data_IF_543253170444
#
_entry.id   IF_543253170444
#
_cell.length_a   1.000
_cell.length_b   1.000
_cell.length_c   1.000
_cell.angle_alpha   90.00
_cell.angle_beta   90.00
_cell.angle_gamma   90.00
#
_symmetry.space_group_name_H-M   'P 1'
#
loop_
_entity.id
_entity.type
_entity.pdbx_description
1 polymer ?
#
# COMPACT_ATOMS: atom_id res chain seq x y z
N UNK A 1 -13.83 20.74 39.01
CA UNK A 1 -12.18 19.46 39.71
C UNK A 1 -11.58 18.59 38.63
N UNK A 2 -11.37 19.48 37.58
CA UNK A 2 -10.97 19.18 36.44
C UNK A 2 -9.54 19.66 36.26
N UNK A 3 -8.92 18.57 35.78
CA UNK A 3 -7.24 18.34 34.65
C UNK A 3 -6.12 17.57 36.10
N UNK A 4 -6.36 16.92 36.74
CA UNK A 4 -5.09 16.39 37.84
C UNK A 4 -5.35 14.88 36.55
N UNK A 5 -4.03 15.41 35.95
CA UNK A 5 -3.65 13.94 35.15
C UNK A 5 -2.94 12.99 35.68
N UNK A 6 -3.01 11.74 35.75
CA UNK A 6 -2.71 10.67 36.37
C UNK A 6 -1.12 10.50 35.90
N UNK A 7 0.35 10.75 37.31
CA UNK A 7 1.39 9.93 36.83
C UNK A 7 2.08 9.18 35.85
N UNK A 8 0.64 8.18 35.84
CA UNK A 8 1.19 7.30 34.93
C UNK A 8 1.12 7.43 33.09
N UNK A 9 -0.02 8.84 32.99
CA UNK A 9 -0.54 8.89 31.98
C UNK A 9 0.46 9.72 31.76
N UNK A 10 1.41 11.03 32.16
CA UNK A 10 2.49 11.91 31.97
C UNK A 10 3.84 11.23 31.83
N UNK A 11 4.07 10.59 32.79
CA UNK A 11 5.22 9.69 32.34
C UNK A 11 5.35 8.80 31.19
N UNK A 12 4.23 8.18 30.56
CA UNK A 12 4.15 7.42 29.28
C UNK A 12 4.64 8.68 28.19
N UNK A 13 3.37 9.57 28.29
CA UNK A 13 3.73 10.85 27.40
C UNK A 13 5.16 11.55 27.07
N UNK A 14 5.56 11.38 28.21
CA UNK A 14 7.27 11.62 28.32
C UNK A 14 8.28 10.58 28.14
N UNK A 15 8.29 9.27 28.29
CA UNK A 15 8.59 8.53 27.05
C UNK A 15 8.25 8.34 25.61
N UNK A 16 6.94 8.65 25.58
CA UNK A 16 6.59 8.45 23.95
C UNK A 16 7.36 9.60 23.37
N UNK A 17 7.68 10.83 24.12
CA UNK A 17 8.19 12.06 23.46
C UNK A 17 9.88 12.01 23.49
N UNK A 18 10.08 11.02 24.61
CA UNK A 18 11.75 10.94 24.28
C UNK A 18 11.95 9.52 23.28
N UNK A 19 11.17 8.91 23.00
CA UNK A 19 11.54 7.88 22.38
C UNK A 19 11.20 8.79 20.54
N UNK A 20 10.43 9.76 20.46
CA UNK A 20 10.21 10.40 18.96
C UNK A 20 11.25 11.15 18.89
N UNK A 21 12.45 11.79 19.77
CA UNK A 21 13.63 12.67 19.95
C UNK A 21 14.68 11.64 19.19
N UNK A 22 14.84 10.73 20.23
CA UNK A 22 15.85 9.21 19.81
C UNK A 22 15.64 9.34 18.37
N UNK A 23 14.32 9.10 17.64
CA UNK A 23 14.46 8.90 16.29
C UNK A 23 14.38 9.69 14.91
N UNK A 24 14.55 10.90 15.93
CA UNK A 24 14.60 12.08 15.07
C UNK A 24 16.29 12.36 14.79
N UNK A 25 16.90 12.02 16.22
CA UNK A 25 17.99 11.80 16.22
C UNK A 25 19.29 10.98 15.26
N UNK A 26 18.07 9.75 15.34
CA UNK A 26 18.68 8.66 14.35
C UNK A 26 18.34 8.89 13.14
N UNK A 27 17.06 9.41 12.56
CA UNK A 27 16.97 9.91 11.28
C UNK A 27 17.93 10.81 10.32
N UNK A 28 18.53 11.50 11.82
CA UNK A 28 19.34 12.50 11.31
C UNK A 28 20.98 12.20 10.54
N UNK A 29 21.24 11.17 11.91
CA UNK A 29 22.37 10.40 11.20
C UNK A 29 22.67 9.52 9.98
N UNK A 30 21.37 9.09 9.91
CA UNK A 30 20.79 9.01 8.26
C UNK A 30 20.54 7.21 8.98
N UNK A 31 20.22 6.62 9.76
CA UNK A 31 20.01 5.24 10.72
C UNK A 31 18.53 5.11 10.50
N UNK A 32 17.99 5.21 9.18
CA UNK A 32 16.87 5.22 8.80
C UNK A 32 15.54 4.18 9.53
N UNK A 33 16.28 2.55 9.84
CA UNK A 33 15.62 1.71 10.15
C UNK A 33 16.17 1.77 11.65
N UNK A 34 16.78 2.01 12.30
CA UNK A 34 16.93 2.13 13.83
C UNK A 34 15.79 3.63 14.17
N UNK A 35 15.05 4.18 13.50
CA UNK A 35 14.63 5.56 13.38
C UNK A 35 13.18 5.16 13.71
N UNK A 36 12.87 3.89 12.54
CA UNK A 36 11.53 3.42 12.37
C UNK A 36 11.28 2.85 13.94
N UNK A 37 12.32 2.02 14.54
CA UNK A 37 12.40 1.53 15.82
C UNK A 37 11.73 2.27 17.15
N UNK A 38 12.29 3.44 17.08
CA UNK A 38 12.31 3.87 18.17
C UNK A 38 11.16 5.04 17.74
N UNK A 39 10.26 5.09 16.44
CA UNK A 39 8.91 5.55 16.55
C UNK A 39 7.86 4.55 16.66
N UNK A 40 8.15 3.57 16.40
CA UNK A 40 7.29 2.34 16.66
C UNK A 40 7.51 2.54 18.10
N UNK A 41 8.35 2.71 18.79
CA UNK A 41 8.17 2.69 19.98
C UNK A 41 7.60 3.73 20.69
N UNK A 42 7.37 4.62 20.35
CA UNK A 42 6.89 5.57 20.76
C UNK A 42 5.34 5.48 20.60
N UNK A 43 5.14 5.24 19.10
CA UNK A 43 3.45 5.17 19.39
C UNK A 43 3.23 3.71 20.47
N UNK A 44 3.48 2.50 20.64
CA UNK A 44 3.34 1.77 21.65
C UNK A 44 3.23 2.42 23.01
N UNK A 45 3.73 3.53 23.55
CA UNK A 45 3.33 4.26 24.72
C UNK A 45 2.34 4.79 24.71
N UNK A 46 1.82 5.45 23.29
CA UNK A 46 0.20 5.92 23.49
C UNK A 46 -0.81 5.80 22.82
N UNK A 47 -0.20 4.56 22.39
CA UNK A 47 -1.70 3.60 21.47
C UNK A 47 -1.93 2.52 22.73
N UNK A 48 -3.06 2.96 23.37
CA UNK A 48 -3.72 2.18 24.37
C UNK A 48 -5.16 1.14 23.88
N UNK A 49 -5.50 -0.01 24.34
CA UNK A 49 -6.73 -0.37 23.58
C UNK A 49 -7.62 0.94 23.61
N UNK A 50 -8.67 0.73 22.98
CA UNK A 50 -9.62 1.58 22.94
C UNK A 50 -10.88 1.93 24.28
N UNK A 51 -11.23 0.72 24.83
CA UNK A 51 -11.88 0.06 25.88
C UNK A 51 -11.15 1.51 27.38
N UNK A 52 -9.80 1.82 27.38
CA UNK A 52 -8.90 2.58 28.52
C UNK A 52 -9.58 3.69 27.91
N UNK A 53 -9.25 3.87 26.66
CA UNK A 53 -9.46 5.57 26.18
C UNK A 53 -11.03 6.05 26.85
N UNK A 54 -11.88 5.18 26.76
CA UNK A 54 -13.43 5.82 27.26
C UNK A 54 -13.55 6.27 28.84
N UNK A 55 -12.67 5.79 29.80
CA UNK A 55 -12.51 6.19 31.07
C UNK A 55 -11.55 7.34 31.36
N UNK A 56 -10.80 7.47 30.56
CA UNK A 56 -9.60 8.16 31.24
C UNK A 56 -9.37 9.58 30.92
N UNK A 57 -9.31 10.09 29.20
CA UNK A 57 -9.75 11.00 28.61
C UNK A 57 -10.50 12.27 28.15
N UNK A 58 -10.43 13.44 29.33
CA UNK A 58 -10.93 14.05 28.80
C UNK A 58 -10.01 15.09 27.38
N UNK A 59 -10.53 15.91 26.68
CA UNK A 59 -10.00 16.42 25.50
C UNK A 59 -8.58 17.02 25.68
N UNK A 60 -8.33 17.44 26.79
CA UNK A 60 -6.99 18.00 26.92
C UNK A 60 -5.72 16.66 27.09
N UNK A 61 -6.64 15.53 27.93
CA UNK A 61 -5.82 14.52 27.36
C UNK A 61 -5.41 14.12 25.82
N UNK A 62 -6.43 13.86 24.90
CA UNK A 62 -6.65 13.66 23.43
C UNK A 62 -5.43 14.59 22.92
N UNK A 63 -5.50 16.08 23.19
CA UNK A 63 -4.51 16.75 22.29
C UNK A 63 -3.22 16.59 23.03
N UNK A 64 -2.70 16.40 24.50
CA UNK A 64 -1.13 15.70 24.25
C UNK A 64 -0.76 14.41 24.16
N UNK A 65 -1.15 13.50 24.09
CA UNK A 65 -1.04 12.34 22.90
C UNK A 65 -0.93 12.65 21.84
N UNK A 66 -1.63 13.49 20.57
CA UNK A 66 -1.70 13.87 19.71
C UNK A 66 -0.64 14.97 19.01
N UNK A 67 -0.21 15.57 20.07
CA UNK A 67 1.29 16.67 20.30
C UNK A 67 2.29 15.52 20.25
N UNK A 68 2.74 14.61 20.42
CA UNK A 68 3.35 13.09 19.94
C UNK A 68 3.10 12.60 18.78
N UNK A 69 1.67 11.89 18.61
CA UNK A 69 1.13 10.85 17.93
C UNK A 69 1.58 11.89 16.46
N UNK A 70 0.86 13.15 16.01
CA UNK A 70 1.33 13.68 14.75
C UNK A 70 2.41 13.86 14.19
N UNK A 71 3.40 14.26 15.01
CA UNK A 71 4.84 14.41 14.28
C UNK A 71 5.63 12.65 14.05
N UNK A 72 5.23 12.13 15.06
CA UNK A 72 5.80 10.36 15.08
C UNK A 72 5.40 10.03 13.77
N UNK A 73 4.13 10.24 13.64
CA UNK A 73 3.39 9.41 12.13
C UNK A 73 3.84 10.20 11.06
N UNK A 74 4.06 11.53 10.67
CA UNK A 74 4.68 11.96 10.06
C UNK A 74 6.17 12.08 9.40
N UNK A 75 7.08 11.88 10.92
CA UNK A 75 8.78 11.25 10.95
C UNK A 75 8.76 9.49 10.07
N UNK A 76 7.36 8.66 10.27
CA UNK A 76 7.18 7.54 10.20
C UNK A 76 6.67 7.30 8.64
N UNK A 77 6.17 8.14 8.19
CA UNK A 77 6.14 8.16 6.40
C UNK A 77 7.12 8.97 6.26
N UNK A 78 7.76 9.57 6.32
CA UNK A 78 9.04 9.86 6.24
C UNK A 78 10.43 9.19 5.79
N UNK A 79 10.44 8.03 7.01
CA UNK A 79 10.70 7.13 7.15
C UNK A 79 10.88 6.27 6.11
N UNK A 80 10.21 5.77 6.27
CA UNK A 80 9.25 4.41 4.80
C UNK A 80 9.30 5.31 3.24
N UNK A 81 9.55 6.46 3.12
CA UNK A 81 9.78 6.90 1.87
C UNK A 81 11.03 7.24 1.46
N UNK A 82 12.10 7.36 2.24
CA UNK A 82 13.41 6.75 2.40
C UNK A 82 14.26 6.00 2.52
N UNK A 83 13.25 4.94 2.65
CA UNK A 83 13.89 3.60 3.47
C UNK A 83 14.45 3.08 2.02
N UNK A 84 15.19 2.35 2.24
CA UNK A 84 16.13 0.98 1.36
C UNK A 84 14.94 0.22 0.53
N UNK A 85 13.97 -0.38 1.29
CA UNK A 85 13.28 -0.86 0.65
C UNK A 85 11.81 -0.01 1.28
N UNK A 86 11.29 0.39 0.08
CA UNK A 86 10.19 1.61 -0.41
C UNK A 86 8.45 0.76 -0.30
N UNK A 87 8.27 0.93 1.28
CA UNK A 87 6.73 0.08 1.24
C UNK A 87 5.54 1.32 1.10
N UNK A 88 5.32 1.43 0.24
CA UNK A 88 4.07 3.22 0.24
C UNK A 88 2.78 2.66 1.01
N UNK A 89 2.56 1.67 1.26
CA UNK A 89 1.50 1.23 2.27
C UNK A 89 1.37 1.61 3.18
N UNK A 90 2.29 1.18 4.22
CA UNK A 90 3.24 2.65 5.43
C UNK A 90 2.97 3.08 5.25
N UNK A 91 3.50 4.25 4.23
CA UNK A 91 3.47 5.75 4.00
C UNK A 91 1.92 6.00 3.78
N UNK A 92 1.11 5.67 3.15
CA UNK A 92 -0.46 5.86 2.94
C UNK A 92 -0.80 5.66 4.47
N UNK A 93 -0.98 4.80 5.37
CA UNK A 93 -1.53 4.16 6.77
C UNK A 93 -0.79 5.49 7.57
N UNK A 94 0.71 5.53 7.53
CA UNK A 94 0.77 6.84 8.29
C UNK A 94 0.31 7.89 8.19
N UNK A 95 0.20 8.36 6.50
CA UNK A 95 -0.27 9.59 6.12
C UNK A 95 -1.70 10.00 7.26
N UNK A 96 -2.36 8.66 6.97
CA UNK A 96 -3.92 8.97 7.15
C UNK A 96 -3.93 9.12 8.24
N UNK A 97 -3.15 8.56 9.44
CA UNK A 97 -3.36 8.91 10.82
C UNK A 97 -3.16 10.22 11.05
N UNK A 98 -2.15 10.46 10.62
CA UNK A 98 -1.44 11.68 10.93
C UNK A 98 -3.09 12.92 10.34
N UNK A 99 -3.23 12.45 9.33
CA UNK A 99 -4.29 13.12 8.69
C UNK A 99 -5.29 13.35 9.35
N UNK A 100 -6.17 12.23 10.19
CA UNK A 100 -7.25 12.01 11.46
C UNK A 100 -6.81 12.98 12.10
N UNK A 101 -6.03 13.60 12.90
CA UNK A 101 -5.50 14.42 13.60
C UNK A 101 -5.41 16.02 13.22
N UNK A 102 -4.63 15.91 12.39
CA UNK A 102 -4.59 17.04 11.24
C UNK A 102 -4.89 16.79 9.74
N UNK A 103 -5.90 17.52 9.79
CA UNK A 103 -6.53 16.83 8.31
C UNK A 103 -6.17 17.76 6.93
N UNK A 104 -5.35 19.14 7.53
CA UNK A 104 -5.16 20.31 6.63
C UNK A 104 -3.02 19.98 6.71
N UNK A 105 -2.97 19.16 7.13
CA UNK A 105 -1.39 18.76 7.24
C UNK A 105 -1.12 18.81 6.18
N UNK A 106 0.07 20.00 5.57
CA UNK A 106 0.56 19.69 3.90
C UNK A 106 1.77 18.61 4.12
N UNK A 107 2.68 18.37 5.01
CA UNK A 107 3.58 17.34 4.94
C UNK A 107 2.47 15.68 4.95
N UNK A 108 1.71 15.61 5.41
CA UNK A 108 0.79 14.49 5.62
C UNK A 108 0.36 13.75 4.00
N UNK A 109 -0.62 15.47 3.55
CA UNK A 109 -1.33 15.21 2.47
C UNK A 109 -0.19 15.10 1.22
N UNK A 110 1.27 15.50 1.65
CA UNK A 110 1.94 15.40 0.01
C UNK A 110 2.52 14.15 0.47
N UNK A 111 3.15 13.58 1.63
CA UNK A 111 3.65 12.01 1.68
C UNK A 111 2.75 11.20 1.29
N UNK A 112 1.65 11.22 2.01
CA UNK A 112 0.40 10.36 1.31
C UNK A 112 -0.34 10.55 -0.49
N UNK A 113 -0.34 11.41 -0.72
CA UNK A 113 -0.67 11.84 -2.15
C UNK A 113 0.83 11.53 -3.01
N UNK A 114 2.31 11.59 -2.82
CA UNK A 114 3.42 10.60 -3.45
C UNK A 114 3.14 9.29 -3.49
N UNK A 115 2.80 8.63 -1.79
CA UNK A 115 2.63 7.15 -1.86
C UNK A 115 1.63 6.74 -3.33
N UNK A 116 0.64 7.22 -2.78
CA UNK A 116 -0.49 7.12 -3.98
C UNK A 116 -0.18 7.33 -5.27
N UNK A 117 0.40 8.22 -5.64
CA UNK A 117 1.02 8.51 -6.75
C UNK A 117 1.99 7.24 -7.10
N UNK A 118 3.09 6.71 -6.50
CA UNK A 118 3.67 5.31 -6.77
C UNK A 118 3.17 4.28 -6.78
N UNK A 119 1.90 4.37 -6.11
CA UNK A 119 1.02 2.84 -6.42
C UNK A 119 0.36 2.96 -7.43
N UNK A 120 0.12 3.45 -8.32
CA UNK A 120 -0.65 4.06 -9.23
C UNK A 120 -2.02 4.95 -9.25
N UNK A 121 -1.94 5.00 -7.86
CA UNK A 121 -3.55 5.46 -7.72
C UNK A 121 -3.92 6.79 -8.05
N UNK A 122 -4.05 7.19 -9.24
CA UNK A 122 -3.56 8.92 -9.65
C UNK A 122 -4.95 9.51 -9.07
N UNK A 123 -6.01 8.64 -8.83
CA UNK A 123 -7.25 9.63 -8.13
C UNK A 123 -6.84 10.61 -6.91
N UNK A 124 -6.67 9.69 -5.92
CA UNK A 124 -6.21 9.99 -4.56
C UNK A 124 -5.28 10.90 -4.45
N UNK A 125 -3.89 10.73 -5.49
CA UNK A 125 -3.02 11.00 -5.38
C UNK A 125 -3.48 12.75 -5.75
N UNK A 126 -4.48 12.50 -6.92
CA UNK A 126 -4.95 14.17 -7.05
C UNK A 126 -5.14 15.34 -6.31
N UNK A 127 -6.43 14.13 -5.50
CA UNK A 127 -6.97 14.93 -4.23
C UNK A 127 -6.01 15.68 -3.54
N UNK A 128 -4.74 14.54 -2.96
CA UNK A 128 -4.13 14.83 -1.93
C UNK A 128 -3.42 15.89 -2.02
N UNK A 129 -2.56 15.55 -3.30
CA UNK A 129 -1.64 16.72 -3.71
C UNK A 129 -2.00 18.19 -4.22
N UNK A 130 -3.44 18.02 -4.57
CA UNK A 130 -4.22 19.30 -4.80
C UNK A 130 -4.70 19.97 -3.16
N UNK A 131 -5.02 19.63 -1.96
CA UNK A 131 -4.93 19.74 -0.95
C UNK A 131 -3.51 20.59 -0.42
N UNK A 132 -2.24 19.68 -0.26
CA UNK A 132 -1.11 19.79 -0.02
C UNK A 132 -0.74 21.44 -0.97
N UNK A 133 -1.29 21.55 -1.94
CA UNK A 133 -0.42 23.19 -2.64
C UNK A 133 -1.26 24.13 -1.93
N UNK A 134 -2.64 24.09 -1.79
CA UNK A 134 -3.51 24.90 -1.36
C UNK A 134 -2.93 25.16 0.24
N UNK A 135 -2.74 24.17 0.61
CA UNK A 135 -1.89 24.49 2.13
C UNK A 135 -0.65 25.16 2.06
N UNK A 136 0.46 24.98 0.90
CA UNK A 136 1.59 25.25 0.50
C UNK A 136 1.74 25.14 -0.84
N UNK A 137 1.69 26.55 -1.72
CA UNK A 137 1.81 27.21 -2.52
C UNK A 137 3.03 27.04 -3.54
N UNK A 138 3.94 27.73 -2.56
CA UNK A 138 5.49 27.25 -2.75
C UNK A 138 6.29 26.41 -2.76
N UNK A 139 5.62 25.23 -2.54
CA UNK A 139 6.99 24.05 -2.21
C UNK A 139 6.81 23.46 -3.34
N UNK A 140 8.37 23.53 -3.85
CA UNK A 140 8.80 22.72 -4.98
C UNK A 140 8.46 21.63 -5.09
N UNK A 141 8.82 20.67 -4.16
CA UNK A 141 8.51 19.14 -4.11
C UNK A 141 7.10 19.07 -4.16
N UNK A 142 5.95 19.59 -3.78
CA UNK A 142 4.75 19.54 -4.20
C UNK A 142 4.04 19.44 -5.39
N UNK A 143 5.05 20.61 -6.66
CA UNK A 143 4.96 20.66 -7.23
C UNK A 143 5.14 19.91 -8.21
N UNK A 144 6.66 19.64 -8.28
CA UNK A 144 6.97 18.57 -8.93
C UNK A 144 6.11 17.04 -9.05
N UNK A 145 5.59 16.95 -8.03
CA UNK A 145 4.98 15.84 -7.37
C UNK A 145 3.39 15.38 -8.70
N UNK A 146 2.76 17.11 -8.39
CA UNK A 146 1.98 17.26 -9.70
C UNK A 146 2.31 17.25 -10.70
N UNK A 147 3.31 17.68 -11.09
CA UNK A 147 3.83 17.61 -12.72
C UNK A 147 3.44 16.19 -12.90
N UNK A 148 4.34 15.49 -12.55
CA UNK A 148 4.34 13.76 -12.82
C UNK A 148 3.35 13.26 -12.57
N UNK A 149 2.77 13.71 -11.58
CA UNK A 149 0.94 13.00 -11.62
C UNK A 149 0.49 13.38 -12.82
N UNK A 150 0.75 14.91 -13.80
CA UNK A 150 -0.60 15.17 -14.97
C UNK A 150 0.72 14.25 -15.98
N UNK A 151 1.95 13.84 -16.15
CA UNK A 151 2.53 13.19 -17.10
C UNK A 151 1.62 11.46 -16.88
N UNK A 152 2.27 10.72 -15.90
CA UNK A 152 1.66 9.62 -15.54
C UNK A 152 -0.40 9.61 -16.04
N UNK A 153 -0.83 10.38 -15.97
CA UNK A 153 -2.58 10.72 -16.43
C UNK A 153 -2.56 10.42 -17.61
N UNK A 154 -2.10 11.43 -18.55
CA UNK A 154 -2.02 11.55 -19.59
C UNK A 154 -1.30 9.99 -19.97
N UNK A 155 -0.13 9.11 -19.79
CA UNK A 155 -0.09 8.33 -20.09
C UNK A 155 -1.23 7.15 -20.04
N UNK A 156 -1.67 7.02 -19.01
CA UNK A 156 -3.03 6.47 -18.90
C UNK A 156 -3.78 6.62 -19.87
N UNK A 157 -4.15 7.79 -20.05
CA UNK A 157 -5.59 8.07 -21.02
C UNK A 157 -5.03 8.11 -22.66
N UNK A 158 -3.45 7.62 -22.61
CA UNK A 158 -3.23 7.90 -23.95
C UNK A 158 -2.91 5.94 -24.09
N UNK A 159 -2.49 5.47 -23.02
CA UNK A 159 -2.75 3.65 -23.14
C UNK A 159 -4.49 3.48 -23.29
N UNK A 160 -5.57 4.19 -22.49
CA UNK A 160 -6.48 3.82 -22.73
C UNK A 160 -7.46 3.63 -24.26
N UNK A 161 -6.98 5.24 -24.45
CA UNK A 161 -7.09 5.66 -26.16
C UNK A 161 -6.90 4.29 -27.12
N UNK A 162 -5.82 4.02 -26.92
CA UNK A 162 -4.67 2.83 -27.67
C UNK A 162 -5.69 1.67 -27.96
N UNK A 163 -6.05 0.95 -26.44
CA UNK A 163 -7.01 -0.01 -26.78
C UNK A 163 -8.32 -0.28 -26.68
N UNK A 164 -8.80 1.05 -26.29
CA UNK A 164 -10.34 1.52 -26.67
C UNK A 164 -10.53 1.70 -27.95
N UNK A 165 -9.72 2.29 -28.76
CA UNK A 165 -9.53 2.58 -30.14
C UNK A 165 -9.45 1.57 -31.15
N UNK A 166 -8.44 0.82 -30.63
CA UNK A 166 -8.34 -0.62 -31.76
C UNK A 166 -9.47 -1.60 -31.91
N UNK A 167 -10.06 -1.27 -30.12
CA UNK A 167 -10.94 -2.80 -29.77
C UNK A 167 -12.38 -1.68 -31.22
N UNK A 168 -12.42 -0.34 -30.73
CA UNK A 168 -13.40 -0.01 -31.81
C UNK A 168 -13.35 -0.50 -33.40
N UNK A 169 -11.97 -0.37 -33.87
CA UNK A 169 -11.88 -0.14 -35.26
C UNK A 169 -11.83 -1.90 -35.70
N UNK A 170 -11.48 -2.94 -34.61
CA UNK A 170 -11.44 -4.11 -35.03
C UNK A 170 -13.47 -4.40 -35.07
N UNK A 171 -14.11 -4.06 -34.07
CA UNK A 171 -15.42 -4.33 -33.96
C UNK A 171 -15.86 -3.69 -35.46
N UNK A 172 -15.91 -2.70 -36.24
CA UNK A 172 -16.41 -2.21 -37.51
C UNK A 172 -15.50 -2.79 -38.36
N UNK A 173 -14.29 -3.20 -38.59
CA UNK A 173 -13.89 -4.26 -39.73
C UNK A 173 -14.30 -5.89 -39.60
N UNK A 174 -15.13 -6.22 -38.90
CA UNK A 174 -16.07 -7.57 -38.78
C UNK A 174 -17.57 -7.09 -39.19
N UNK A 175 -18.00 -6.00 -38.70
CA UNK A 175 -19.04 -5.50 -39.16
C UNK A 175 -19.43 -5.16 -40.97
N UNK A 176 -18.31 -4.83 -41.32
CA UNK A 176 -18.15 -4.24 -42.86
C UNK A 176 -18.39 -6.03 -43.67
N UNK A 177 -17.86 -6.84 -43.14
CA UNK A 177 -17.85 -7.90 -43.63
C UNK A 177 -18.81 -8.61 -44.22
N UNK A 178 -20.08 -8.54 -44.08
CA UNK A 178 -21.06 -9.66 -43.69
C UNK A 178 -22.52 -8.56 -44.16
N UNK A 179 -22.30 -8.03 -45.21
CA UNK A 179 -23.94 -7.15 -45.50
C UNK A 179 -23.05 -7.21 -47.28
N UNK A 180 -23.30 -8.07 -48.13
CA UNK A 180 -22.67 -8.95 -49.50
C UNK A 180 -23.32 -10.42 -50.30
N UNK A 181 -24.83 -10.25 -50.38
CA UNK A 181 -25.42 -11.23 -51.25
C UNK A 181 -26.04 -12.66 -50.60
N UNK A 182 -27.31 -12.54 -51.50
CA UNK A 182 -28.29 -14.16 -51.44
C UNK A 182 -28.35 -14.51 -52.29
N UNK A 183 -27.73 -15.94 -52.00
CA UNK A 183 -28.39 -16.94 -53.30
C UNK A 183 -28.30 -17.99 -52.46
N UNK A 184 -29.50 -18.95 -52.40
CA UNK A 184 -29.83 -20.37 -51.45
C UNK A 184 -30.07 -21.18 -53.01
N UNK A 185 -30.12 -22.29 -52.29
CA UNK A 185 -29.58 -23.51 -51.56
C UNK A 185 -28.82 -25.20 -52.05
N UNK A 186 -28.24 -25.54 -51.21
CA UNK A 186 -28.32 -27.22 -51.42
C UNK A 186 -27.40 -27.70 -50.23
N UNK A 187 -27.86 -28.53 -49.55
CA UNK A 187 -27.02 -29.63 -48.35
C UNK A 187 -26.72 -30.80 -49.00
N UNK A 188 -26.33 -32.06 -48.18
CA UNK A 188 -25.72 -31.49 -46.63
C UNK A 188 -24.42 -33.03 -46.75
N UNK A 189 -23.64 -33.60 -46.20
CA UNK A 189 -22.50 -33.17 -45.13
C UNK A 189 -21.17 -34.06 -45.07
N UNK A 190 -19.88 -33.73 -45.01
CA UNK A 190 -19.24 -34.51 -44.09
C UNK A 190 -18.01 -33.92 -43.14
N UNK A 191 -17.98 -35.14 -42.43
CA UNK A 191 -17.61 -35.17 -40.99
C UNK A 191 -15.95 -34.57 -40.80
N UNK A 192 -15.70 -34.65 -39.56
CA UNK A 192 -14.26 -34.62 -38.90
C UNK A 192 -12.98 -33.68 -38.84
N UNK A 193 -12.69 -33.52 -37.77
CA UNK A 193 -12.18 -33.12 -36.61
C UNK A 193 -11.94 -32.20 -35.68
N UNK A 194 -12.67 -32.92 -34.46
CA UNK A 194 -12.19 -31.98 -33.32
C UNK A 194 -10.48 -32.34 -32.73
N UNK A 195 -10.24 -31.61 -31.95
CA UNK A 195 -8.71 -31.77 -30.81
C UNK A 195 -7.70 -31.35 -31.52
N UNK A 196 -6.99 -30.32 -31.04
CA UNK A 196 -5.95 -29.72 -30.41
C UNK A 196 -6.00 -29.02 -29.50
N UNK A 197 -6.48 -28.80 -28.10
CA UNK A 197 -6.32 -27.86 -27.43
C UNK A 197 -5.86 -29.17 -25.32
N UNK A 198 -5.87 -29.63 -25.48
CA UNK A 198 -5.92 -30.59 -24.27
C UNK A 198 -4.70 -31.60 -23.77
N UNK A 199 -3.48 -31.37 -24.47
CA UNK A 199 -1.57 -31.67 -24.22
C UNK A 199 -1.28 -30.62 -23.17
N UNK A 200 -1.86 -29.57 -23.20
CA UNK A 200 -0.02 -28.76 -22.07
C UNK A 200 -1.63 -28.38 -20.85
N UNK A 201 -2.71 -28.54 -20.53
CA UNK A 201 -2.54 -28.92 -18.81
C UNK A 201 -2.60 -29.98 -18.06
N UNK A 202 -2.07 -31.05 -19.00
CA UNK A 202 -1.48 -32.43 -18.40
C UNK A 202 0.10 -32.11 -18.31
N UNK A 203 0.33 -32.04 -18.56
CA UNK A 203 2.26 -31.77 -18.27
C UNK A 203 2.66 -30.67 -17.30
N UNK A 204 1.55 -29.82 -16.98
CA UNK A 204 1.63 -28.90 -15.54
C UNK A 204 0.91 -30.11 -14.34
N UNK A 205 -0.20 -30.83 -14.74
CA UNK A 205 -0.26 -31.53 -13.48
C UNK A 205 0.62 -32.74 -13.03
N UNK A 206 1.61 -33.34 -13.62
CA UNK A 206 2.65 -34.49 -13.30
C UNK A 206 3.82 -33.23 -12.42
N UNK A 207 4.33 -32.09 -13.24
CA UNK A 207 4.93 -31.45 -11.73
C UNK A 207 4.75 -30.58 -10.92
N UNK A 208 3.40 -30.66 -10.43
CA UNK A 208 2.93 -29.98 -9.54
C UNK A 208 2.52 -31.38 -8.90
N UNK A 209 2.37 -32.24 -8.95
CA UNK A 209 2.48 -33.46 -8.02
C UNK A 209 3.68 -33.97 -7.65
N UNK A 210 4.54 -34.30 -8.85
CA UNK A 210 5.96 -34.50 -8.03
C UNK A 210 6.38 -33.86 -6.95
N UNK A 211 6.63 -32.04 -7.06
CA UNK A 211 7.21 -30.80 -5.91
C UNK A 211 6.15 -31.48 -4.99
N UNK A 212 4.90 -31.83 -4.78
CA UNK A 212 3.85 -31.71 -3.22
C UNK A 212 5.09 -33.09 -2.82
N UNK A 213 4.75 -34.02 -3.23
CA UNK A 213 5.44 -35.58 -2.98
C UNK A 213 7.19 -35.16 -2.41
N UNK A 214 7.87 -34.62 -2.84
CA UNK A 214 9.21 -34.27 -2.33
C UNK A 214 9.64 -33.17 -1.55
N UNK A 215 8.23 -32.28 -1.09
CA UNK A 215 7.94 -31.46 -0.32
C UNK A 215 7.74 -32.37 1.08
N UNK A 216 6.32 -33.23 0.45
CA UNK A 216 6.11 -33.64 2.10
C UNK A 216 7.61 -35.14 2.33
N UNK A 217 7.79 -35.24 1.32
CA UNK A 217 8.87 -36.42 1.74
C UNK A 217 10.44 -35.45 2.70
N UNK A 218 10.51 -34.33 2.38
CA UNK A 218 11.48 -33.66 3.09
C UNK A 218 10.96 -33.65 4.74
N UNK A 219 9.18 -32.67 4.95
CA UNK A 219 8.88 -32.53 5.99
C UNK A 219 8.87 -33.79 6.84
N UNK A 220 8.82 -34.91 6.28
CA UNK A 220 8.79 -36.18 7.10
C UNK A 220 9.93 -36.53 7.55
N UNK A 221 11.42 -36.46 6.65
CA UNK A 221 13.00 -36.71 7.29
C UNK A 221 13.46 -35.70 8.40
N UNK A 222 12.67 -34.34 8.10
CA UNK A 222 13.17 -33.45 9.11
C UNK A 222 12.17 -33.93 10.72
N UNK A 223 10.86 -34.30 10.42
CA UNK A 223 9.97 -34.64 11.51
C UNK A 223 10.45 -35.77 12.16
N UNK A 224 11.15 -36.88 11.30
CA UNK A 224 11.52 -38.01 11.57
C UNK A 224 13.11 -37.79 12.45
N UNK A 225 13.69 -36.83 12.41
CA UNK A 225 15.52 -36.76 12.96
C UNK A 225 14.48 -35.38 14.09
N UNK A 226 13.83 -34.22 14.46
CA UNK A 226 13.62 -34.15 15.42
C UNK A 226 13.00 -35.03 16.40
N UNK A 227 12.06 -35.93 16.06
CA UNK A 227 11.49 -36.71 17.14
C UNK A 227 12.82 -37.93 17.51
N UNK A 228 13.51 -38.34 16.57
CA UNK A 228 14.48 -39.55 16.43
C UNK A 228 15.59 -39.05 17.95
N UNK A 229 15.65 -37.91 17.54
CA UNK A 229 16.65 -36.91 18.68
C UNK A 229 16.40 -36.67 19.93
N UNK A 230 15.55 -37.13 19.99
CA UNK A 230 14.38 -36.90 21.45
C UNK A 230 14.38 -37.76 22.24
N UNK A 231 14.75 -38.99 21.68
CA UNK A 231 14.32 -40.34 22.51
C UNK A 231 15.71 -41.35 23.15
N UNK A 232 17.08 -40.03 22.67
CA UNK A 232 18.36 -41.21 23.18
C UNK A 232 18.95 -39.89 23.82
#
# INVERSE_FOLDING_TARGET
MDQERSCIFETRVERAAACRDRGSTQFKSGNVLKAIEWYERALYHVDFDEGTWHFEFMDNHRNAVNEVRLPVYLNLAACYLNAAALDYSKVVENADEALKIDAKNAKALYRGGKAHLMQGNLDQARKLLRQAVQSQPNDRSIREALQLLAEKAAEQKQREKQTWGGRLLSETTEASDSDGDVATPSAPPAKVSASQGEQAVQSSAWTITTILVLVLAVIAGVVAWYFGHRLT
#
